data_IF_690019974167
#
_entry.id   IF_690019974167
#
_cell.length_a   1.000
_cell.length_b   1.000
_cell.length_c   1.000
_cell.angle_alpha   90.00
_cell.angle_beta   90.00
_cell.angle_gamma   90.00
#
_symmetry.space_group_name_H-M   'P 1'
#
loop_
_entity.id
_entity.type
_entity.pdbx_description
1 polymer ?
#
# COMPACT_ATOMS: atom_id res chain seq x y z
N UNK A 1 -13.18 -16.48 -22.24
CA UNK A 1 -14.08 -15.57 -20.65
C UNK A 1 -13.08 -15.04 -19.92
N UNK A 2 -13.96 -13.70 -19.51
CA UNK A 2 -13.18 -12.67 -19.13
C UNK A 2 -12.59 -13.64 -17.58
N UNK A 3 -11.40 -12.85 -17.15
CA UNK A 3 -10.68 -13.06 -15.68
C UNK A 3 -11.41 -12.31 -14.54
N UNK A 4 -11.81 -12.98 -13.91
CA UNK A 4 -12.73 -12.25 -12.88
C UNK A 4 -11.56 -11.89 -12.24
N UNK A 5 -11.05 -10.43 -11.95
CA UNK A 5 -10.60 -9.44 -11.17
C UNK A 5 -11.25 -8.81 -9.81
N UNK A 6 -10.24 -8.84 -9.00
CA UNK A 6 -10.89 -8.24 -7.90
C UNK A 6 -10.45 -7.59 -6.96
N UNK A 7 -10.38 -6.38 -6.83
CA UNK A 7 -9.46 -5.45 -5.72
C UNK A 7 -10.08 -5.37 -4.64
N UNK A 8 -9.06 -5.90 -3.52
CA UNK A 8 -9.25 -5.59 -2.12
C UNK A 8 -9.10 -4.14 -1.50
N UNK A 9 -10.13 -3.57 -1.12
CA UNK A 9 -9.99 -2.00 -0.58
C UNK A 9 -10.02 -1.39 0.93
N UNK A 10 -9.06 -0.87 1.59
CA UNK A 10 -9.45 -0.39 2.79
C UNK A 10 -9.72 1.32 2.85
N UNK A 11 -9.46 1.68 3.77
CA UNK A 11 -9.57 3.13 4.38
C UNK A 11 -8.27 3.77 4.89
N UNK A 12 -7.72 4.60 4.08
CA UNK A 12 -6.29 5.12 4.81
C UNK A 12 -6.41 6.45 5.18
N UNK A 13 -5.44 7.33 5.47
CA UNK A 13 -5.59 8.24 6.17
C UNK A 13 -4.70 8.89 5.29
N UNK A 14 -4.65 10.76 5.54
CA UNK A 14 -3.61 11.43 4.99
C UNK A 14 -2.30 11.64 5.79
N UNK A 15 -1.20 11.30 5.64
CA UNK A 15 -0.09 11.44 6.40
C UNK A 15 0.37 12.81 7.35
N UNK A 16 -0.11 13.93 6.79
CA UNK A 16 -0.20 15.38 8.01
C UNK A 16 -1.10 15.67 8.59
N UNK A 17 -2.27 15.03 7.82
CA UNK A 17 -3.89 15.24 8.47
C UNK A 17 -4.60 14.67 9.25
N UNK A 18 -4.30 13.67 9.44
CA UNK A 18 -4.90 12.06 9.69
C UNK A 18 -6.27 12.33 9.12
N UNK A 19 -6.80 13.45 8.39
CA UNK A 19 -8.06 12.84 7.54
C UNK A 19 -7.85 11.56 6.45
N UNK A 20 -9.62 10.88 6.85
CA UNK A 20 -9.63 9.81 6.02
C UNK A 20 -9.60 9.90 4.51
N UNK A 21 -9.30 9.04 3.56
CA UNK A 21 -8.76 9.07 2.26
C UNK A 21 -8.98 7.14 1.76
N UNK A 22 -9.04 7.62 0.34
CA UNK A 22 -8.41 5.60 -0.18
C UNK A 22 -6.92 5.83 0.13
N UNK A 23 -7.00 4.66 0.21
CA UNK A 23 -4.95 4.30 1.15
C UNK A 23 -4.60 3.89 -0.70
N UNK A 24 -3.32 4.84 -0.59
CA UNK A 24 -2.99 4.60 -1.94
C UNK A 24 -2.30 3.63 -3.15
N UNK A 25 -1.78 2.69 -2.08
CA UNK A 25 -1.65 0.94 -2.66
C UNK A 25 -3.06 0.32 -3.33
N UNK A 26 -4.16 0.44 -2.12
CA UNK A 26 -5.34 0.38 -2.77
C UNK A 26 -5.69 1.15 -3.79
N UNK A 27 -5.31 2.06 -4.15
CA UNK A 27 -6.26 3.07 -5.17
C UNK A 27 -5.11 2.38 -6.84
N UNK A 28 -3.97 1.88 -6.47
CA UNK A 28 -2.94 1.44 -7.12
C UNK A 28 -3.91 -0.13 -7.63
N UNK A 29 -3.90 -0.96 -7.07
CA UNK A 29 -4.91 -1.99 -6.91
C UNK A 29 -6.30 -1.41 -8.03
N UNK A 30 -6.61 -1.04 -7.57
CA UNK A 30 -8.45 -0.11 -8.48
C UNK A 30 -7.36 -0.08 -9.58
N UNK A 31 -6.49 0.72 -9.78
CA UNK A 31 -5.87 1.11 -11.34
C UNK A 31 -6.04 -0.11 -12.31
N UNK A 32 -4.94 -0.95 -11.96
CA UNK A 32 -4.57 -2.30 -12.13
C UNK A 32 -5.43 -2.90 -12.71
N UNK A 33 -6.67 -3.23 -11.54
CA UNK A 33 -7.87 -4.02 -11.83
C UNK A 33 -8.37 -3.26 -12.81
N UNK A 34 -8.91 -2.15 -13.06
CA UNK A 34 -9.47 -1.07 -13.96
C UNK A 34 -8.76 -1.32 -15.69
N UNK A 35 -7.76 -1.47 -15.71
CA UNK A 35 -6.89 -1.73 -17.16
C UNK A 35 -7.22 -2.79 -17.46
N UNK A 36 -7.14 -4.00 -16.41
CA UNK A 36 -7.33 -5.54 -17.04
C UNK A 36 -8.53 -5.44 -17.21
N UNK A 37 -9.58 -5.42 -16.17
CA UNK A 37 -10.80 -5.46 -16.31
C UNK A 37 -12.68 -5.15 -16.58
N UNK A 38 -11.72 -3.49 -16.93
CA UNK A 38 -12.58 -2.11 -17.35
C UNK A 38 -13.61 -2.12 -16.35
N UNK A 39 -15.02 -2.39 -16.90
CA UNK A 39 -16.21 -2.10 -15.91
C UNK A 39 -16.69 -3.25 -15.05
N UNK A 40 -15.86 -4.17 -15.42
CA UNK A 40 -16.05 -5.74 -15.16
C UNK A 40 -15.30 -6.19 -14.03
N UNK A 41 -14.25 -5.12 -13.29
CA UNK A 41 -14.20 -5.05 -12.15
C UNK A 41 -14.53 -5.30 -11.16
N UNK A 42 -14.70 -6.27 -9.96
CA UNK A 42 -15.23 -6.32 -8.86
C UNK A 42 -14.43 -5.64 -7.40
N UNK A 43 -14.87 -4.68 -6.67
CA UNK A 43 -13.97 -3.62 -5.79
C UNK A 43 -14.71 -4.14 -4.47
N UNK A 44 -14.12 -4.71 -3.65
CA UNK A 44 -14.71 -4.96 -2.54
C UNK A 44 -13.98 -4.51 -1.35
N UNK A 45 -14.93 -3.54 0.19
CA UNK A 45 -14.60 -3.80 1.23
C UNK A 45 -14.96 -4.86 2.03
N UNK A 46 -13.95 -4.55 3.33
CA UNK A 46 -14.76 -5.02 4.77
C UNK A 46 -14.75 -4.40 5.83
N UNK A 47 -15.85 -3.95 6.15
CA UNK A 47 -15.70 -2.70 7.35
C UNK A 47 -17.62 -1.80 7.44
N UNK A 48 -17.14 -0.43 7.39
CA UNK A 48 -18.56 0.48 7.61
C UNK A 48 -18.98 0.72 6.03
N UNK A 49 -20.03 0.81 5.74
CA UNK A 49 -20.47 1.03 4.40
C UNK A 49 -20.95 2.91 4.40
N UNK A 50 -20.79 2.78 5.73
CA UNK A 50 -21.15 4.53 6.28
C UNK A 50 -19.70 5.42 5.86
N UNK A 51 -18.82 4.98 5.48
CA UNK A 51 -17.38 5.56 5.59
C UNK A 51 -17.11 5.82 3.96
N UNK A 52 -17.25 7.74 4.28
CA UNK A 52 -17.20 8.45 3.19
C UNK A 52 -16.08 8.35 1.86
N UNK A 53 -15.04 7.87 3.15
CA UNK A 53 -13.71 7.92 1.95
C UNK A 53 -13.98 6.54 0.66
N UNK A 54 -14.49 5.44 1.35
CA UNK A 54 -15.01 4.56 -0.05
C UNK A 54 -15.55 5.21 -1.26
N UNK A 55 -16.37 6.37 -1.38
CA UNK A 55 -16.79 7.29 -2.33
C UNK A 55 -15.33 7.78 -3.60
N UNK A 56 -14.64 8.01 -2.63
CA UNK A 56 -12.99 8.16 -3.27
C UNK A 56 -12.73 7.13 -4.43
N UNK A 57 -13.44 6.11 -4.17
CA UNK A 57 -13.21 4.45 -4.90
C UNK A 57 -14.11 4.63 -6.12
N UNK A 58 -15.68 5.18 -6.19
CA UNK A 58 -16.06 5.01 -6.87
C UNK A 58 -16.36 6.23 -8.04
N UNK A 59 -15.55 7.26 -7.65
CA UNK A 59 -14.85 8.40 -8.39
C UNK A 59 -14.19 7.86 -9.26
N UNK A 60 -13.21 6.78 -8.71
CA UNK A 60 -12.29 6.43 -10.04
C UNK A 60 -13.43 5.78 -11.44
N UNK A 61 -14.63 5.88 -11.24
CA UNK A 61 -14.65 5.42 -12.71
C UNK A 61 -15.91 3.65 -12.09
N UNK A 62 -16.22 3.87 -10.78
CA UNK A 62 -16.42 2.72 -10.42
C UNK A 62 -18.08 2.73 -10.29
N UNK A 63 -19.55 1.99 -11.11
CA UNK A 63 -20.80 1.89 -10.60
C UNK A 63 -20.55 1.51 -9.26
N UNK A 64 -20.30 0.41 -8.78
CA UNK A 64 -20.07 -0.42 -7.51
C UNK A 64 -19.24 -0.32 -6.64
N UNK A 65 -19.14 -0.77 -5.27
CA UNK A 65 -18.00 -1.17 -4.54
C UNK A 65 -18.92 -1.87 -3.45
N UNK A 66 -18.82 -3.17 -3.05
CA UNK A 66 -19.37 -4.31 -2.44
C UNK A 66 -18.46 -3.87 -1.44
N UNK A 67 -19.14 -3.76 0.20
CA UNK A 67 -18.94 -3.77 1.09
C UNK A 67 -19.94 -4.73 2.03
N UNK A 68 -18.60 -5.60 2.70
CA UNK A 68 -19.02 -7.01 3.63
C UNK A 68 -18.90 -6.08 5.16
N UNK A 69 -20.08 -5.57 5.95
CA UNK A 69 -20.22 -4.94 6.55
C UNK A 69 -20.07 -5.71 8.07
N UNK A 70 -19.04 -5.04 8.85
CA UNK A 70 -18.71 -5.28 9.52
C UNK A 70 -18.11 -4.24 10.41
N UNK A 71 -18.36 -4.12 11.84
CA UNK A 71 -18.13 -3.48 12.95
C UNK A 71 -15.95 -3.15 12.96
N UNK A 72 -15.84 -1.79 13.17
CA UNK A 72 -14.63 -1.98 13.75
C UNK A 72 -13.98 -2.33 14.49
N UNK A 73 -12.81 -3.34 14.27
CA UNK A 73 -12.10 -4.60 15.08
C UNK A 73 -12.39 -6.02 14.82
N UNK A 74 -13.88 -5.96 13.77
CA UNK A 74 -13.76 -7.54 13.58
C UNK A 74 -12.55 -7.88 12.85
N UNK A 75 -12.83 -9.24 12.50
CA UNK A 75 -11.08 -10.00 11.42
C UNK A 75 -12.78 -10.20 10.19
N UNK A 76 -11.56 -9.36 9.55
CA UNK A 76 -12.13 -9.67 7.72
C UNK A 76 -11.70 -10.88 7.16
N UNK A 77 -10.70 -11.94 7.83
CA UNK A 77 -9.83 -12.73 7.05
C UNK A 77 -11.18 -14.13 6.50
N UNK A 78 -11.86 -14.23 7.29
CA UNK A 78 -13.18 -15.15 7.02
C UNK A 78 -13.50 -14.67 5.95
N UNK A 79 -14.38 -14.00 6.44
CA UNK A 79 -15.43 -13.33 5.30
C UNK A 79 -15.19 -12.90 4.01
N UNK A 80 -13.23 -12.56 4.05
CA UNK A 80 -13.07 -12.00 2.55
C UNK A 80 -12.78 -13.83 1.72
N UNK A 81 -12.24 -14.53 2.84
CA UNK A 81 -11.81 -15.74 2.07
C UNK A 81 -13.19 -16.14 1.11
N UNK A 82 -14.36 -16.23 2.20
CA UNK A 82 -15.54 -16.90 1.86
C UNK A 82 -15.88 -16.25 0.27
N UNK A 83 -16.18 -14.90 0.68
CA UNK A 83 -16.33 -14.00 -0.82
C UNK A 83 -15.80 -14.14 -1.90
N UNK A 84 -14.65 -14.11 -1.87
CA UNK A 84 -13.41 -14.53 -3.19
C UNK A 84 -13.88 -15.96 -3.55
N UNK A 85 -14.02 -16.77 -2.61
CA UNK A 85 -14.20 -18.18 -3.38
C UNK A 85 -15.39 -18.00 -4.26
N UNK A 86 -16.69 -17.36 -3.74
CA UNK A 86 -17.84 -17.63 -4.22
C UNK A 86 -18.14 -16.86 -4.98
N UNK A 87 -17.34 -16.06 -5.11
CA UNK A 87 -17.41 -14.78 -6.42
C UNK A 87 -16.48 -15.66 -7.73
N UNK A 88 -15.90 -16.08 -7.06
CA UNK A 88 -14.99 -17.11 -8.21
C UNK A 88 -13.82 -16.16 -8.79
N UNK A 89 -13.57 -15.61 -7.65
CA UNK A 89 -12.32 -15.03 -8.49
C UNK A 89 -11.12 -15.77 -8.74
N UNK A 90 -10.05 -15.05 -9.99
CA UNK A 90 -9.23 -15.69 -10.62
C UNK A 90 -8.31 -15.04 -10.57
N UNK A 91 -8.08 -13.35 -10.15
CA UNK A 91 -7.07 -12.55 -9.92
C UNK A 91 -7.86 -11.19 -8.27
N UNK A 92 -6.38 -11.50 -7.41
CA UNK A 92 -7.02 -10.73 -6.46
C UNK A 92 -5.88 -9.72 -6.52
N UNK A 93 -6.44 -8.40 -6.45
CA UNK A 93 -5.15 -7.10 -6.48
C UNK A 93 -5.34 -6.36 -4.60
N UNK A 94 -4.43 -6.43 -4.06
CA UNK A 94 -4.43 -5.35 -3.05
C UNK A 94 -3.23 -4.72 -2.65
N UNK A 95 -3.32 -3.60 -1.85
CA UNK A 95 -2.38 -3.19 -1.16
C UNK A 95 -1.45 -4.26 -0.13
N UNK A 96 -0.25 -3.68 -0.01
CA UNK A 96 0.71 -4.31 0.55
C UNK A 96 0.30 -4.17 2.09
N UNK A 97 -0.13 -3.53 2.80
CA UNK A 97 -0.78 -3.08 4.15
C UNK A 97 -1.50 -2.31 4.33
N UNK A 98 -2.48 -2.30 5.28
CA UNK A 98 -3.75 -0.86 5.77
C UNK A 98 -2.71 0.13 6.04
N UNK A 99 -3.27 1.14 5.77
CA UNK A 99 -2.53 2.62 6.53
C UNK A 99 -3.08 2.54 7.74
N UNK A 100 -4.27 2.43 8.16
CA UNK A 100 -4.79 2.56 9.55
C UNK A 100 -5.67 1.18 10.20
N UNK A 101 -5.80 1.18 11.31
CA UNK A 101 -5.90 -0.11 12.15
C UNK A 101 -4.19 -0.81 12.60
N UNK A 102 -4.35 -2.04 12.38
CA UNK A 102 -2.88 -2.77 13.02
C UNK A 102 -2.03 -2.58 12.09
N UNK A 103 -2.37 -2.60 10.52
CA UNK A 103 -0.90 -1.70 9.25
C UNK A 103 -0.05 -3.19 8.86
N UNK A 104 -0.23 -4.39 10.07
CA UNK A 104 0.73 -5.43 9.85
C UNK A 104 0.66 -5.92 8.91
N UNK A 105 0.17 -6.21 7.29
CA UNK A 105 0.97 -6.35 6.27
C UNK A 105 0.67 -7.94 5.98
N UNK A 106 -0.11 -8.39 6.87
CA UNK A 106 -0.15 -10.00 7.74
C UNK A 106 -0.94 -10.34 6.55
N UNK A 107 -2.25 -9.79 6.04
CA UNK A 107 -3.45 -9.91 5.48
C UNK A 107 -3.88 -10.44 3.80
N UNK A 108 -2.68 -10.05 3.45
CA UNK A 108 -2.69 -10.63 1.72
C UNK A 108 -1.74 -12.41 2.37
N UNK A 109 -1.24 -12.59 2.83
CA UNK A 109 -0.39 -13.47 3.44
C UNK A 109 -1.13 -14.93 4.16
N UNK A 110 -2.09 -14.74 4.91
CA UNK A 110 -2.77 -15.04 5.45
C UNK A 110 -4.50 -15.48 4.11
N UNK A 111 -4.59 -14.50 3.72
CA UNK A 111 -5.95 -14.89 3.05
C UNK A 111 -5.34 -15.70 1.57
N UNK A 112 -4.28 -15.65 1.47
CA UNK A 112 -3.43 -16.29 0.17
C UNK A 112 -3.49 -17.89 0.81
N UNK A 113 -2.67 -18.22 1.78
CA UNK A 113 -2.47 -19.37 2.56
C UNK A 113 -4.20 -19.94 3.09
N UNK A 114 -4.60 -19.18 3.06
CA UNK A 114 -6.39 -19.93 3.84
C UNK A 114 -7.09 -20.05 2.63
N UNK A 115 -6.96 -19.45 1.05
CA UNK A 115 -7.34 -19.62 0.20
C UNK A 115 -6.58 -21.33 -0.56
N UNK A 116 -5.55 -21.10 -0.34
CA UNK A 116 -4.24 -21.87 -0.76
C UNK A 116 -3.84 -21.79 -2.34
N UNK A 117 -3.68 -20.55 -2.33
CA UNK A 117 -3.42 -19.38 -3.60
C UNK A 117 -1.61 -19.02 -3.77
N UNK A 118 -1.30 -18.92 -4.78
CA UNK A 118 -0.14 -18.38 -5.14
C UNK A 118 -0.06 -16.78 -4.61
N UNK A 119 0.57 -16.40 -3.76
CA UNK A 119 1.03 -14.85 -3.51
C UNK A 119 1.61 -14.08 -4.38
N UNK A 120 1.91 -13.24 -4.93
CA UNK A 120 2.80 -12.33 -5.69
C UNK A 120 3.40 -10.99 -4.87
N UNK A 121 4.12 -10.78 -4.23
CA UNK A 121 4.49 -9.35 -3.72
C UNK A 121 4.87 -8.40 -4.95
N UNK A 122 4.09 -7.37 -4.31
CA UNK A 122 4.93 -6.54 -5.14
C UNK A 122 4.85 -6.15 -6.45
N UNK A 123 3.27 -6.36 -6.73
CA UNK A 123 3.26 -5.97 -8.30
C UNK A 123 3.10 -4.89 -9.04
N UNK A 124 4.04 -5.34 -9.75
CA UNK A 124 3.83 -3.53 -10.70
C UNK A 124 3.09 -3.53 -11.88
N UNK A 125 2.74 -4.67 -12.69
CA UNK A 125 2.30 -5.03 -13.60
C UNK A 125 1.56 -5.99 -14.27
N UNK A 126 0.45 -6.33 -14.87
CA UNK A 126 0.47 -7.96 -15.27
C UNK A 126 0.42 -7.01 -16.67
N UNK A 127 1.40 -7.93 -17.47
CA UNK A 127 1.79 -8.05 -19.10
C UNK A 127 0.78 -8.91 -19.54
N UNK A 128 -0.13 -10.29 -19.05
CA UNK A 128 -0.77 -11.01 -19.83
C UNK A 128 -1.40 -11.88 -19.13
N UNK A 129 -2.62 -12.26 -19.22
CA UNK A 129 -3.31 -13.51 -18.77
C UNK A 129 -3.78 -14.67 -20.12
N UNK A 130 -2.98 -16.16 -19.97
CA UNK A 130 -3.55 -16.66 -21.00
C UNK A 130 -3.72 -17.83 -20.38
N UNK A 131 -4.71 -18.75 -20.81
CA UNK A 131 -4.96 -20.66 -20.20
C UNK A 131 -4.86 -20.55 -18.51
N UNK A 132 -5.20 -19.90 -17.83
CA UNK A 132 -5.41 -20.04 -16.43
C UNK A 132 -3.46 -19.12 -15.66
N UNK A 133 -3.13 -18.60 -16.64
CA UNK A 133 -1.59 -18.37 -16.15
C UNK A 133 -1.63 -16.77 -16.62
N UNK A 134 -1.14 -15.67 -15.78
CA UNK A 134 -0.74 -14.70 -15.63
C UNK A 134 0.92 -14.72 -15.65
N UNK A 135 1.35 -13.80 -16.67
CA UNK A 135 2.88 -13.39 -16.72
C UNK A 135 2.47 -11.74 -16.38
N UNK A 136 3.23 -11.24 -15.10
CA UNK A 136 3.78 -10.58 -14.15
C UNK A 136 4.57 -10.14 -14.23
N UNK A 137 4.62 -8.38 -13.66
CA UNK A 137 6.20 -7.71 -13.51
C UNK A 137 6.46 -7.63 -11.77
N UNK A 138 6.98 -7.85 -11.02
CA UNK A 138 7.55 -7.87 -9.66
C UNK A 138 8.29 -6.73 -9.87
N UNK A 139 8.03 -6.03 -8.39
CA UNK A 139 9.16 -4.67 -8.48
C UNK A 139 9.85 -5.04 -7.37
N UNK A 140 11.55 -5.22 -7.53
CA UNK A 140 12.45 -5.70 -6.77
C UNK A 140 12.97 -4.32 -5.97
N UNK A 141 13.80 -4.48 -4.99
CA UNK A 141 14.43 -3.31 -4.27
C UNK A 141 15.77 -2.44 -5.50
N UNK A 142 15.64 -1.42 -5.63
CA UNK A 142 17.05 -0.61 -6.47
C UNK A 142 16.15 -0.73 -7.93
N UNK A 143 15.03 -0.34 -8.11
CA UNK A 143 14.23 -0.47 -9.23
C UNK A 143 14.26 -1.72 -10.48
N UNK A 144 14.74 -2.82 -9.95
CA UNK A 144 14.68 -4.12 -10.35
C UNK A 144 13.19 -4.38 -10.89
N UNK A 145 13.00 -5.06 -12.22
CA UNK A 145 11.93 -5.63 -12.06
C UNK A 145 12.25 -7.17 -12.65
N UNK A 146 11.24 -8.27 -11.81
CA UNK A 146 11.62 -9.85 -12.20
C UNK A 146 10.23 -10.18 -12.60
N UNK A 147 10.66 -10.54 -14.32
CA UNK A 147 9.38 -11.08 -14.63
C UNK A 147 8.80 -12.41 -13.93
N UNK A 148 7.45 -12.93 -14.04
CA UNK A 148 6.86 -13.89 -13.06
C UNK A 148 5.92 -14.48 -13.88
N UNK A 149 5.62 -15.95 -14.29
CA UNK A 149 4.58 -16.82 -14.57
C UNK A 149 4.24 -17.56 -13.70
N UNK A 150 2.69 -16.83 -13.21
CA UNK A 150 1.83 -18.08 -11.97
C UNK A 150 0.58 -18.49 -12.59
N UNK A 151 0.24 -19.30 -12.12
CA UNK A 151 -1.04 -20.25 -12.12
C UNK A 151 -2.22 -19.17 -11.43
N UNK A 152 -3.33 -19.37 -12.12
CA UNK A 152 -4.62 -18.58 -11.36
C UNK A 152 -5.39 -19.80 -10.94
N UNK A 153 -6.17 -19.82 -9.73
CA UNK A 153 -6.61 -17.92 -9.20
C UNK A 153 -4.94 -17.78 -8.63
N UNK A 154 -4.70 -16.24 -8.18
CA UNK A 154 -3.63 -15.92 -7.47
C UNK A 154 -4.20 -14.35 -7.06
N UNK A 155 -3.44 -14.26 -5.66
CA UNK A 155 -3.31 -12.87 -5.03
C UNK A 155 -2.22 -12.03 -4.88
N UNK A 156 -2.28 -11.22 -5.26
CA UNK A 156 -1.31 -10.21 -4.99
C UNK A 156 -0.90 -9.15 -4.44
N UNK A 157 0.15 -8.23 -4.21
CA UNK A 157 0.17 -6.93 -3.30
C UNK A 157 0.80 -5.89 -4.07
N UNK A 158 0.25 -4.99 -4.79
CA UNK A 158 0.58 -3.86 -5.23
C UNK A 158 1.99 -3.17 -4.85
N UNK A 159 2.71 -3.16 -5.23
CA UNK A 159 3.72 -2.04 -5.40
C UNK A 159 3.55 -0.38 -6.09
N UNK A 160 4.11 0.56 -5.13
CA UNK A 160 4.47 2.42 -5.41
C UNK A 160 4.94 2.23 -7.19
N UNK A 161 5.10 1.26 -7.79
CA UNK A 161 5.52 0.86 -8.69
C UNK A 161 4.82 0.65 -9.90
N UNK A 162 3.84 0.47 -9.53
CA UNK A 162 2.59 0.16 -10.64
C UNK A 162 1.83 1.23 -10.75
N UNK A 163 1.28 1.33 -11.96
CA UNK A 163 -0.08 2.57 -12.02
C UNK A 163 -0.22 3.44 -11.34
N UNK A 164 0.37 4.75 -12.37
CA UNK A 164 -0.68 5.35 -10.67
C UNK A 164 -2.04 5.81 -10.48
N UNK A 165 -2.78 5.83 -9.28
CA UNK A 165 -4.55 6.07 -9.86
C UNK A 165 -4.55 6.83 -10.16
N UNK A 166 -5.55 6.71 -11.15
CA UNK A 166 -6.35 7.56 -11.63
C UNK A 166 -6.93 8.83 -10.26
N UNK A 167 -7.49 9.95 -11.17
CA UNK A 167 -8.15 11.49 -10.42
C UNK A 167 -9.68 10.82 -10.07
N UNK A 168 -9.80 10.93 -9.17
CA UNK A 168 -11.36 10.60 -8.29
C UNK A 168 -12.18 11.68 -8.82
N UNK A 169 -13.04 11.73 -9.42
CA UNK A 169 -14.65 12.93 -9.75
C UNK A 169 -15.36 12.54 -9.21
N UNK A 170 -15.73 13.58 -8.71
CA UNK A 170 -17.45 14.15 -7.54
C UNK A 170 -18.57 13.28 -7.80
N UNK A 171 -18.95 13.41 -9.30
CA UNK A 171 -20.32 13.11 -9.87
C UNK A 171 -20.20 11.44 -9.63
N UNK A 172 -18.98 10.98 -10.17
CA UNK A 172 -19.37 9.44 -10.50
C UNK A 172 -18.98 8.67 -9.00
N UNK A 173 -18.29 9.74 -8.07
CA UNK A 173 -18.12 9.20 -6.83
C UNK A 173 -19.67 9.38 -5.88
N UNK A 174 -20.51 9.99 -6.31
CA UNK A 174 -21.94 10.64 -5.63
C UNK A 174 -22.86 9.25 -6.25
N UNK A 175 -22.43 9.08 -7.43
CA UNK A 175 -23.45 8.12 -8.15
C UNK A 175 -23.15 6.46 -8.03
N UNK A 176 -22.40 6.13 -7.70
CA UNK A 176 -21.81 4.85 -7.57
C UNK A 176 -22.47 4.38 -5.86
N UNK A 177 -22.42 3.33 -5.95
CA UNK A 177 -23.12 2.58 -5.38
C UNK A 177 -22.66 1.74 -4.34
N UNK A 178 -22.35 2.07 -2.81
CA UNK A 178 -21.73 1.19 -1.44
C UNK A 178 -22.72 0.22 -1.36
N UNK A 179 -22.53 -0.86 -2.19
CA UNK A 179 -23.86 -2.37 -2.26
C UNK A 179 -23.14 -3.23 -0.64
N UNK A 180 -23.78 -2.73 0.32
CA UNK A 180 -23.94 -3.14 2.10
C UNK A 180 -24.22 -4.91 2.14
N UNK A 181 -23.57 -6.01 2.33
CA UNK A 181 -23.67 -7.35 2.66
C UNK A 181 -23.27 -7.68 4.09
N UNK A 182 -24.98 -8.13 4.58
CA UNK A 182 -24.42 -8.69 5.78
C UNK A 182 -23.80 -9.87 5.79
N UNK A 183 -22.66 -10.31 6.83
CA UNK A 183 -21.58 -11.23 6.79
C UNK A 183 -21.74 -11.65 8.39
N UNK A 184 -21.14 -12.50 8.57
CA UNK A 184 -21.01 -13.23 9.73
C UNK A 184 -19.54 -12.39 10.40
N UNK A 185 -19.81 -11.70 11.75
CA UNK A 185 -18.50 -11.03 12.61
C UNK A 185 -17.89 -12.08 13.41
N UNK A 186 -17.00 -12.02 12.85
CA UNK A 186 -15.72 -12.22 14.22
C UNK A 186 -14.95 -11.85 15.17
N UNK A 187 -15.42 -11.87 15.90
CA UNK A 187 -14.05 -11.01 16.64
C UNK A 187 -12.74 -11.53 16.61
N UNK A 188 -11.57 -10.15 16.39
CA UNK A 188 -10.44 -10.28 16.48
C UNK A 188 -9.62 -10.63 17.64
N UNK A 189 -9.25 -12.00 18.08
CA UNK A 189 -9.06 -11.74 19.45
C UNK A 189 -7.86 -11.66 19.71
N UNK A 190 -6.60 -11.70 18.72
CA UNK A 190 -5.77 -10.82 19.03
C UNK A 190 -5.72 -9.19 18.80
N UNK A 191 -6.47 -8.69 18.04
CA UNK A 191 -6.45 -7.06 18.31
C UNK A 191 -7.53 -6.48 19.45
N UNK A 192 -8.12 -7.24 19.68
CA UNK A 192 -9.08 -7.20 21.10
C UNK A 192 -8.37 -7.01 22.54
N UNK A 193 -6.92 -7.90 22.65
CA UNK A 193 -6.11 -7.55 23.60
C UNK A 193 -4.87 -6.64 23.20
N UNK A 194 -4.75 -6.06 21.70
CA UNK A 194 -3.71 -5.19 21.78
C UNK A 194 -4.07 -3.57 21.61
N UNK A 195 -2.77 -3.16 22.56
CA UNK A 195 -3.00 -1.39 22.21
C UNK A 195 -2.19 -1.15 20.72
N UNK A 196 -2.95 -0.36 20.13
CA UNK A 196 -2.64 0.61 19.48
C UNK A 196 -2.09 1.34 19.66
N UNK A 197 -0.47 2.37 18.77
CA UNK A 197 -0.27 3.21 18.94
C UNK A 197 0.37 3.95 18.09
N UNK A 198 0.56 4.93 17.54
CA UNK A 198 0.74 6.52 16.24
C UNK A 198 1.76 5.53 16.11
N UNK A 199 2.48 5.56 14.73
CA UNK A 199 3.70 5.40 14.16
C UNK A 199 4.28 6.49 14.77
N UNK A 200 5.87 6.17 15.37
CA UNK A 200 6.79 7.21 16.07
C UNK A 200 7.68 6.93 14.81
N UNK A 201 8.44 8.45 14.05
CA UNK A 201 9.52 8.02 13.19
C UNK A 201 10.60 7.78 13.93
N UNK A 202 11.04 6.67 12.95
CA UNK A 202 12.42 5.79 13.73
C UNK A 202 13.05 6.60 13.73
N UNK A 203 14.48 6.36 14.95
CA UNK A 203 15.59 7.20 15.67
C UNK A 203 16.24 6.73 14.35
N UNK A 204 16.67 8.43 14.14
CA UNK A 204 18.06 8.38 13.06
C UNK A 204 19.32 7.80 13.64
N UNK A 205 19.74 7.15 12.51
CA UNK A 205 20.99 6.15 12.94
C UNK A 205 22.17 7.48 13.35
N UNK A 206 22.31 7.51 14.98
CA UNK A 206 23.74 8.80 15.50
C UNK A 206 24.62 8.45 14.18
N UNK A 207 24.87 9.47 13.54
CA UNK A 207 26.18 9.75 12.49
C UNK A 207 27.37 9.01 13.66
N UNK A 208 28.13 7.90 13.24
CA UNK A 208 29.29 7.53 13.33
C UNK A 208 30.48 8.60 13.29
N UNK A 209 30.83 9.34 14.81
CA UNK A 209 31.70 10.44 14.31
C UNK A 209 33.03 9.66 14.80
N UNK A 210 34.02 9.58 13.86
CA UNK A 210 35.39 9.31 14.11
C UNK A 210 36.19 10.35 14.46
N UNK A 211 36.51 9.88 15.38
CA UNK A 211 37.56 11.02 16.23
C UNK A 211 38.72 9.88 16.45
N UNK A 212 39.83 10.74 16.82
CA UNK A 212 41.08 10.32 17.33
C UNK A 212 41.21 9.48 18.56
N UNK A 213 39.84 9.93 19.41
CA UNK A 213 40.11 9.88 21.23
C UNK A 213 38.78 9.85 21.83
N UNK A 214 38.57 8.82 22.58
CA UNK A 214 37.34 8.43 23.63
C UNK A 214 36.40 9.80 23.73
N UNK A 215 37.37 10.39 24.55
CA UNK A 215 36.72 12.06 24.30
C UNK A 215 36.40 12.88 23.62
N UNK A 216 37.32 12.64 22.52
CA UNK A 216 36.61 13.77 21.36
C UNK A 216 35.31 13.10 20.90
N UNK A 217 34.93 11.71 20.48
CA UNK A 217 33.88 11.21 20.20
C UNK A 217 32.48 11.21 20.97
N UNK A 218 32.76 11.38 22.76
CA UNK A 218 31.82 11.71 23.44
C UNK A 218 31.52 13.39 23.65
N UNK A 219 32.68 14.27 22.76
CA UNK A 219 31.93 15.84 22.81
C UNK A 219 31.41 15.91 21.97
N UNK A 220 31.74 15.41 20.91
CA UNK A 220 31.19 15.55 19.64
C UNK A 220 29.40 14.92 19.56
N UNK A 221 29.43 14.18 20.51
CA UNK A 221 28.21 13.13 20.77
C UNK A 221 27.01 13.87 21.42
N UNK A 222 27.59 14.65 22.55
CA UNK A 222 26.98 15.47 23.30
C UNK A 222 26.46 17.25 22.97
N UNK A 223 27.35 17.21 21.89
CA UNK A 223 27.06 18.49 20.99
C UNK A 223 25.86 18.38 20.31
N UNK A 224 24.91 19.04 21.21
CA UNK A 224 23.35 18.98 21.08
C UNK A 224 23.61 19.13 19.02
N UNK A 225 23.34 17.67 18.51
CA UNK A 225 22.53 17.87 16.93
C UNK A 225 21.71 18.97 16.93
N UNK A 226 21.70 19.94 17.12
CA UNK A 226 20.52 20.82 16.33
C UNK A 226 20.15 20.35 15.15
N UNK A 227 19.18 19.83 15.26
CA UNK A 227 18.04 19.55 14.02
C UNK A 227 18.17 19.78 12.92
N UNK A 228 19.25 19.44 12.25
CA UNK A 228 19.39 20.27 11.31
C UNK A 228 18.57 19.93 10.42
N UNK A 229 17.45 20.96 9.64
CA UNK A 229 17.00 20.79 8.65
C UNK A 229 18.24 20.84 6.96
N UNK A 230 18.21 20.36 6.37
CA UNK A 230 19.01 20.04 5.21
C UNK A 230 19.31 21.26 5.23
N UNK A 231 20.41 21.44 4.39
CA UNK A 231 21.32 22.83 4.29
C UNK A 231 20.41 23.21 2.66
N UNK A 232 18.95 24.26 2.76
CA UNK A 232 18.66 24.73 1.52
C UNK A 232 19.58 25.70 0.84
N UNK A 233 19.99 25.60 -0.52
CA UNK A 233 21.03 26.10 -0.62
C UNK A 233 19.75 27.14 -1.76
N UNK A 234 19.87 28.77 -1.41
CA UNK A 234 19.13 29.78 -2.40
C UNK A 234 20.53 30.30 -3.43
N UNK A 235 19.40 31.24 -4.59
CA UNK A 235 20.44 32.49 -4.95
C UNK A 235 22.11 31.97 -5.43
N UNK A 236 21.98 30.05 -5.77
CA UNK A 236 23.61 29.75 -6.02
C UNK A 236 23.89 29.35 -7.44
N UNK A 237 24.84 29.72 -8.05
CA UNK A 237 24.95 29.14 -9.13
C UNK A 237 24.80 27.61 -9.26
N UNK A 238 24.73 27.08 -10.75
CA UNK A 238 24.43 25.70 -11.00
C UNK A 238 25.97 24.93 -10.37
N UNK A 239 26.98 25.45 -10.33
CA UNK A 239 28.11 24.89 -10.36
C UNK A 239 28.70 24.89 -9.12
N UNK A 240 27.96 26.08 -7.81
CA UNK A 240 28.14 25.90 -6.36
C UNK A 240 27.09 25.10 -5.81
N UNK A 241 26.05 24.98 -6.43
CA UNK A 241 25.00 23.90 -6.20
C UNK A 241 25.24 22.56 -6.39
N UNK A 242 26.16 22.10 -7.41
CA UNK A 242 27.17 20.96 -7.78
C UNK A 242 28.17 20.57 -6.82
N UNK A 243 28.87 21.45 -6.53
CA UNK A 243 30.05 21.14 -5.20
C UNK A 243 29.60 20.99 -4.40
N UNK A 244 28.49 22.04 -3.54
CA UNK A 244 28.30 21.32 -2.51
C UNK A 244 27.19 20.38 -2.46
N UNK A 245 26.48 19.61 -3.03
CA UNK A 245 25.94 18.51 -3.01
C UNK A 245 27.18 17.25 -3.55
N UNK A 246 27.97 17.34 -4.63
CA UNK A 246 28.96 16.74 -4.56
C UNK A 246 29.76 16.40 -3.02
N UNK A 247 30.10 17.16 -2.76
CA UNK A 247 30.91 17.35 -1.24
C UNK A 247 29.49 16.70 -0.31
N UNK A 248 28.84 16.93 -0.09
CA UNK A 248 28.22 16.56 0.79
C UNK A 248 27.83 14.67 0.65
N UNK A 249 27.50 14.39 -0.68
CA UNK A 249 27.34 13.28 -0.72
C UNK A 249 28.97 12.45 -0.84
N UNK A 250 30.28 12.64 -0.48
CA UNK A 250 31.64 12.27 -0.50
C UNK A 250 31.64 12.30 0.93
N UNK A 251 31.11 12.99 1.71
CA UNK A 251 31.07 13.28 3.16
C UNK A 251 30.29 12.11 3.49
N UNK A 252 29.01 11.79 3.22
CA UNK A 252 28.43 10.78 3.66
C UNK A 252 28.36 9.57 2.81
N UNK A 253 29.97 9.35 2.04
CA UNK A 253 30.34 8.13 1.71
C UNK A 253 29.45 7.40 0.40
N UNK A 254 28.47 8.17 -0.13
CA UNK A 254 27.50 7.52 -1.18
C UNK A 254 28.32 7.83 -2.43
N UNK A 255 29.44 8.63 -2.61
CA UNK A 255 30.39 8.56 -3.70
C UNK A 255 31.78 8.05 -3.34
N UNK A 256 32.40 7.33 -4.28
CA UNK A 256 33.94 6.96 -3.59
C UNK A 256 34.56 8.08 -4.49
#
# INVERSE_FOLDING_TARGET
>A
MSTKVISLVSIGAHPSSGRARRAEQDARAVELGLQLAGDNLQVVHAGDPREEALRAYLGMGLDHLDVLEQPAGADVLGVLGDYLRDAGAQLVLTGSQAETGEGSGMLPFLLAEKLGWPLVVGLAEVESIDNGTAQVLQALPRGQRRRLKVRLPLLATVDNAAPKPRQSAFGPARRGVLAARNVAIVEDELLADAELQPARPRPKRLKVIKAKSGADRMKAATAKASGGGGKVLKDVSPQEGAEAILKLLVEEGVLR
#
